data_IF_650745697882
#
_entry.id   IF_650745697882
#
_cell.length_a   1.000
_cell.length_b   1.000
_cell.length_c   1.000
_cell.angle_alpha   90.00
_cell.angle_beta   90.00
_cell.angle_gamma   90.00
#
_symmetry.space_group_name_H-M   'P 1'
#
loop_
_entity.id
_entity.type
_entity.pdbx_description
1 polymer ?
#
# COMPACT_ATOMS: atom_id res chain seq x y z
N UNK A 1 -14.03 7.39 7.04
CA UNK A 1 -13.64 8.14 6.21
C UNK A 1 -12.16 7.81 6.08
N UNK A 2 -11.18 8.34 6.77
CA UNK A 2 -9.71 8.06 6.70
C UNK A 2 -9.12 6.95 6.41
N UNK A 3 -9.50 5.62 6.89
CA UNK A 3 -9.29 4.36 6.76
C UNK A 3 -9.67 3.99 5.42
N UNK A 4 -10.50 4.47 4.78
CA UNK A 4 -11.10 4.06 3.45
C UNK A 4 -9.90 4.17 2.66
N UNK A 5 -9.66 5.75 2.73
CA UNK A 5 -8.99 6.40 1.96
C UNK A 5 -7.61 5.94 1.43
N UNK A 6 -7.09 5.59 3.04
CA UNK A 6 -5.61 5.21 3.44
C UNK A 6 -5.64 3.58 2.57
N UNK A 7 -6.56 2.45 2.77
CA UNK A 7 -6.51 1.43 2.85
C UNK A 7 -6.65 1.54 1.30
N UNK A 8 -6.89 2.44 0.69
CA UNK A 8 -7.20 1.97 -1.21
C UNK A 8 -5.69 2.83 -1.95
N UNK A 9 -5.36 3.75 -0.63
CA UNK A 9 -4.09 4.02 -0.83
C UNK A 9 -2.94 2.78 -0.92
N UNK A 10 -2.78 2.47 -0.01
CA UNK A 10 -2.25 1.31 0.88
C UNK A 10 -2.52 -0.21 -0.04
N UNK A 11 -3.39 -0.41 -0.88
CA UNK A 11 -3.87 -1.23 -1.49
C UNK A 11 -3.27 -1.09 -3.28
N UNK A 12 -3.16 0.20 -3.92
CA UNK A 12 -2.88 0.59 -5.16
C UNK A 12 -1.03 1.13 -5.17
N UNK A 13 -0.99 1.53 -4.49
CA UNK A 13 0.37 2.05 -4.58
C UNK A 13 1.94 1.36 -5.14
N UNK A 14 1.76 -0.23 -4.20
CA UNK A 14 2.04 -0.95 -4.32
C UNK A 14 2.74 -1.39 -5.84
N UNK A 15 1.03 -1.44 -6.22
CA UNK A 15 0.98 -1.77 -8.23
C UNK A 15 1.21 -0.51 -9.13
N UNK A 16 1.58 0.96 -8.28
CA UNK A 16 1.61 1.68 -9.41
C UNK A 16 2.86 1.98 -9.94
N UNK A 17 2.93 2.51 -11.17
CA UNK A 17 4.73 3.37 -11.72
C UNK A 17 5.54 4.04 -10.44
N UNK A 18 4.36 4.98 -9.60
CA UNK A 18 4.90 5.81 -8.51
C UNK A 18 5.80 4.47 -7.44
N UNK A 19 5.49 3.35 -7.28
CA UNK A 19 6.28 2.42 -6.61
C UNK A 19 7.86 2.07 -7.12
N UNK A 20 7.83 1.30 -8.55
CA UNK A 20 8.52 1.25 -9.22
C UNK A 20 9.63 2.23 -9.37
N UNK A 21 9.34 3.72 -9.51
CA UNK A 21 9.86 4.88 -9.62
C UNK A 21 10.20 5.94 -8.59
N UNK A 22 10.39 5.06 -7.41
CA UNK A 22 10.21 5.88 -6.65
C UNK A 22 12.22 6.32 -6.11
N UNK A 23 12.02 7.90 -5.54
CA UNK A 23 12.99 8.48 -5.83
C UNK A 23 13.78 7.75 -3.87
N UNK A 24 13.14 6.99 -3.29
CA UNK A 24 13.70 6.40 -2.00
C UNK A 24 14.32 5.41 -2.39
N UNK A 25 13.92 4.54 -3.90
CA UNK A 25 14.68 3.09 -4.28
C UNK A 25 15.82 3.97 -5.06
N UNK A 26 16.04 5.02 -5.15
CA UNK A 26 16.97 5.59 -5.98
C UNK A 26 18.58 6.27 -4.76
N UNK A 27 17.36 6.57 -3.91
CA UNK A 27 18.56 7.00 -3.12
C UNK A 27 19.11 5.59 -1.52
N UNK A 28 18.23 4.40 -2.28
CA UNK A 28 19.06 3.60 -1.07
C UNK A 28 18.47 1.84 -2.13
N UNK A 29 19.59 1.98 -2.54
CA UNK A 29 19.29 0.65 -3.56
C UNK A 29 19.01 -0.68 -2.78
N UNK A 30 19.79 -0.82 -1.72
CA UNK A 30 19.54 -1.97 -1.11
C UNK A 30 18.37 -2.27 -0.47
N UNK A 31 17.51 -1.61 -0.05
CA UNK A 31 16.14 -1.53 0.03
C UNK A 31 15.74 -1.79 -1.19
N UNK A 32 15.91 -1.18 -2.23
CA UNK A 32 14.99 -1.41 -3.40
C UNK A 32 14.78 -2.84 -4.04
N UNK A 33 15.56 -3.60 -3.56
CA UNK A 33 15.20 -5.13 -4.27
C UNK A 33 14.42 -6.01 -3.04
N UNK A 34 14.59 -5.73 -2.19
CA UNK A 34 13.37 -5.72 -0.76
C UNK A 34 11.50 -5.57 -1.01
N UNK A 35 12.44 -3.66 -1.54
CA UNK A 35 10.99 -3.21 -1.57
C UNK A 35 10.14 -3.52 -2.99
N UNK A 36 11.09 -4.11 -4.18
CA UNK A 36 10.45 -4.72 -5.45
C UNK A 36 9.82 -6.58 -5.39
N UNK A 37 10.13 -7.04 -4.52
CA UNK A 37 9.76 -8.01 -4.12
C UNK A 37 8.25 -8.48 -3.96
N UNK A 38 7.94 -9.82 -4.67
CA UNK A 38 6.07 -9.74 -4.62
C UNK A 38 5.60 -9.94 -3.22
N UNK A 39 6.68 -10.59 -2.09
CA UNK A 39 6.45 -10.74 -0.79
C UNK A 39 5.91 -8.83 -0.18
N UNK A 40 6.89 -7.85 -0.34
CA UNK A 40 6.35 -6.32 0.67
C UNK A 40 5.22 -5.93 -0.54
N UNK A 41 5.26 -6.18 -1.74
CA UNK A 41 4.19 -5.60 -2.50
C UNK A 41 2.35 -6.74 -1.95
N UNK A 42 2.80 -7.95 -1.65
CA UNK A 42 1.25 -8.38 -1.10
C UNK A 42 1.11 -8.01 0.91
N UNK A 43 2.70 -7.87 1.00
CA UNK A 43 2.15 -7.29 2.68
C UNK A 43 2.05 -5.83 2.58
N UNK A 44 2.03 -4.90 2.28
CA UNK A 44 2.05 -3.54 1.89
C UNK A 44 -0.04 -4.03 0.96
N UNK A 45 -0.23 -4.34 0.37
CA UNK A 45 -1.50 -4.66 0.07
C UNK A 45 -2.43 -5.27 0.73
N UNK A 46 -2.22 -6.29 1.58
CA UNK A 46 -2.46 -6.83 2.40
C UNK A 46 -3.18 -5.82 3.92
N UNK A 47 -2.47 -5.12 4.16
CA UNK A 47 -2.32 -4.06 5.21
C UNK A 47 -3.48 -3.14 4.55
N UNK A 48 -3.37 -3.12 3.25
CA UNK A 48 -4.23 -1.98 2.72
C UNK A 48 -5.88 -2.52 2.61
N UNK A 49 -6.00 -4.06 2.29
CA UNK A 49 -7.17 -4.50 2.03
C UNK A 49 -8.04 -4.52 3.34
N UNK A 50 -6.83 -4.79 5.14
CA UNK A 50 -7.62 -4.58 6.59
C UNK A 50 -8.03 -2.95 6.47
N UNK A 51 -7.47 -1.98 5.99
CA UNK A 51 -7.91 -0.50 6.56
C UNK A 51 -8.85 -0.33 5.71
N UNK A 52 -9.34 -1.19 4.22
CA UNK A 52 -10.55 -0.73 3.71
C UNK A 52 -11.43 -1.27 4.08
N UNK A 53 -11.65 -2.54 5.09
CA UNK A 53 -12.31 -3.35 5.48
C UNK A 53 -13.28 -3.31 6.50
N UNK A 54 -12.04 -2.30 7.17
CA UNK A 54 -12.00 -1.43 8.69
C UNK A 54 -12.80 0.10 7.84
N UNK A 55 -12.87 0.49 7.26
CA UNK A 55 -13.23 1.44 6.43
C UNK A 55 -14.62 1.65 6.09
N UNK A 56 -15.12 0.47 5.26
CA UNK A 56 -15.73 0.62 5.01
C UNK A 56 -16.88 0.02 5.91
N UNK A 57 -16.79 -0.89 6.95
CA UNK A 57 -17.51 -1.43 7.85
C UNK A 57 -18.12 -0.24 8.61
N UNK A 58 -16.81 0.69 9.14
CA UNK A 58 -17.08 2.04 9.40
C UNK A 58 -18.15 3.36 8.85
N UNK A 59 -18.07 2.59 7.23
CA UNK A 59 -19.13 3.76 6.93
C UNK A 59 -20.89 2.63 6.61
N UNK A 60 -20.70 1.47 6.75
CA UNK A 60 -21.85 0.70 6.76
C UNK A 60 -22.55 0.78 7.99
N UNK A 61 -21.70 0.57 8.80
CA UNK A 61 -22.48 0.87 10.27
C UNK A 61 -22.90 2.30 10.82
N UNK A 62 -22.99 3.15 10.10
CA UNK A 62 -23.60 4.57 10.39
C UNK A 62 -24.72 4.83 8.97
#
# INVERSE_FOLDING_TARGET
MYLLETGLVLATAPWSALWERNLFLEVWPAFAGVMQTGAVRGAVSGVGTVCLGVGLWELLAW
#
